data_IF_722726100497
#
_entry.id   IF_722726100497
#
_cell.length_a   1.000
_cell.length_b   1.000
_cell.length_c   1.000
_cell.angle_alpha   90.00
_cell.angle_beta   90.00
_cell.angle_gamma   90.00
#
_symmetry.space_group_name_H-M   'P 1'
#
loop_
_entity.id
_entity.type
_entity.pdbx_description
1 polymer ?
#
# COMPACT_ATOMS: atom_id res chain seq x y z
N UNK A 1 -14.20 -10.78 28.48
CA UNK A 1 -13.43 -9.96 28.00
C UNK A 1 -12.29 -10.82 28.52
N UNK A 2 -11.77 -11.17 27.61
CA UNK A 2 -9.97 -12.02 28.12
C UNK A 2 -9.13 -10.57 28.01
N UNK A 3 -8.65 -10.24 29.02
CA UNK A 3 -7.55 -9.20 28.92
C UNK A 3 -6.54 -9.51 28.60
N UNK A 4 -6.16 -9.36 27.31
CA UNK A 4 -5.06 -9.54 26.23
C UNK A 4 -3.54 -8.85 27.46
N UNK A 5 -3.11 -10.07 27.75
CA UNK A 5 -1.70 -9.95 28.70
C UNK A 5 -0.63 -9.00 27.63
N UNK A 6 -0.51 -8.28 28.53
CA UNK A 6 0.18 -6.92 27.73
C UNK A 6 1.85 -8.04 27.49
N UNK A 7 2.67 -7.79 26.53
CA UNK A 7 3.80 -9.00 26.30
C UNK A 7 5.05 -8.23 27.63
N UNK A 8 5.17 -8.31 28.28
CA UNK A 8 5.58 -8.16 29.38
C UNK A 8 7.55 -8.48 28.78
N UNK A 9 8.12 -7.64 29.04
CA UNK A 9 9.43 -6.99 28.66
C UNK A 9 10.62 -8.25 29.43
N UNK A 10 11.10 -9.01 28.64
CA UNK A 10 11.93 -10.19 29.40
C UNK A 10 13.22 -10.30 28.86
N UNK A 11 13.93 -10.62 29.16
CA UNK A 11 15.54 -10.47 29.30
C UNK A 11 15.86 -11.68 27.44
N UNK A 12 14.87 -12.63 28.30
CA UNK A 12 14.83 -14.02 26.80
C UNK A 12 14.53 -13.30 25.49
N UNK A 13 14.28 -11.93 25.32
CA UNK A 13 13.68 -11.06 24.18
C UNK A 13 15.49 -10.73 23.77
N UNK A 14 16.14 -10.71 24.44
CA UNK A 14 17.36 -10.05 23.75
C UNK A 14 17.89 -9.97 22.56
N UNK A 15 18.25 -11.27 22.73
CA UNK A 15 18.77 -11.91 21.47
C UNK A 15 17.92 -11.87 20.15
N UNK A 16 16.48 -12.06 20.66
CA UNK A 16 15.51 -11.19 18.77
C UNK A 16 15.67 -9.86 18.60
N UNK A 17 16.24 -9.25 19.79
CA UNK A 17 16.19 -7.58 19.30
C UNK A 17 17.51 -7.25 18.58
N UNK A 18 18.52 -8.22 18.89
CA UNK A 18 20.01 -8.30 18.21
C UNK A 18 19.60 -8.72 16.83
N UNK A 19 19.31 -9.97 16.91
CA UNK A 19 18.46 -10.51 15.42
C UNK A 19 17.63 -9.62 14.57
N UNK A 20 16.12 -9.12 14.47
CA UNK A 20 16.13 -7.65 14.30
C UNK A 20 16.51 -6.42 14.15
N UNK A 21 17.62 -6.15 15.04
CA UNK A 21 18.53 -4.61 14.50
C UNK A 21 19.52 -5.30 13.69
N UNK A 22 20.23 -6.98 13.03
CA UNK A 22 21.35 -7.47 12.24
C UNK A 22 19.93 -7.56 11.03
N UNK A 23 18.60 -7.43 10.83
CA UNK A 23 18.52 -7.90 9.42
C UNK A 23 17.62 -6.31 9.18
N UNK A 24 17.04 -6.15 10.21
CA UNK A 24 16.11 -4.72 9.49
C UNK A 24 16.75 -3.46 9.60
N UNK A 25 17.80 -3.29 10.75
CA UNK A 25 18.68 -2.32 10.33
C UNK A 25 19.23 -1.80 8.93
N UNK A 26 19.85 -3.06 8.49
CA UNK A 26 20.72 -2.65 6.68
C UNK A 26 19.25 -2.64 5.59
N UNK A 27 17.99 -3.20 5.91
CA UNK A 27 17.01 -2.52 5.57
C UNK A 27 16.75 -1.65 5.49
N UNK A 28 16.72 -1.06 6.83
CA UNK A 28 15.95 0.91 6.58
C UNK A 28 17.67 1.76 5.90
N UNK A 29 18.53 1.00 6.09
CA UNK A 29 19.66 2.02 5.75
C UNK A 29 19.62 1.55 4.21
N UNK A 30 19.46 0.55 3.64
CA UNK A 30 19.72 0.31 2.48
C UNK A 30 18.12 0.57 1.17
N UNK A 31 17.12 0.19 1.95
CA UNK A 31 15.91 0.48 1.75
C UNK A 31 15.34 1.84 1.78
N UNK A 32 15.91 2.69 2.24
CA UNK A 32 15.34 3.90 2.90
C UNK A 32 14.63 4.46 1.41
N UNK A 33 13.59 5.19 1.61
CA UNK A 33 12.63 5.91 0.37
C UNK A 33 13.74 7.06 -0.59
N UNK A 34 14.44 7.35 -0.01
CA UNK A 34 15.10 8.12 -0.81
C UNK A 34 16.75 7.36 -1.34
N UNK A 35 16.57 6.19 -1.40
CA UNK A 35 17.73 5.66 -1.69
C UNK A 35 17.08 4.44 -3.27
N UNK A 36 16.11 4.11 -2.59
CA UNK A 36 15.06 3.11 -3.43
C UNK A 36 14.46 4.03 -4.44
N UNK A 37 13.83 4.77 -4.30
CA UNK A 37 12.48 5.90 -5.28
C UNK A 37 12.81 6.38 -6.51
N UNK A 38 14.23 6.84 -6.71
CA UNK A 38 15.08 7.16 -7.73
C UNK A 38 14.96 5.72 -8.45
N UNK A 39 15.71 4.58 -8.30
CA UNK A 39 15.48 3.25 -8.90
C UNK A 39 14.13 2.54 -8.99
N UNK A 40 13.26 2.40 -8.21
CA UNK A 40 11.84 1.94 -8.62
C UNK A 40 11.29 3.14 -9.58
N UNK A 41 11.36 4.29 -9.65
CA UNK A 41 10.84 5.18 -10.22
C UNK A 41 11.45 4.93 -12.42
N UNK A 42 12.76 4.98 -12.14
CA UNK A 42 13.32 4.77 -13.41
C UNK A 42 13.05 3.10 -14.05
N UNK A 43 12.93 2.57 -13.13
CA UNK A 43 12.33 0.96 -13.62
C UNK A 43 11.12 0.95 -14.18
N UNK A 44 9.59 1.70 -13.40
CA UNK A 44 8.16 2.16 -13.89
C UNK A 44 8.32 3.07 -15.60
N UNK A 45 9.31 3.90 -15.17
CA UNK A 45 9.25 4.84 -16.77
C UNK A 45 9.94 4.19 -17.70
N UNK A 46 11.16 3.30 -17.31
CA UNK A 46 11.72 2.43 -18.24
C UNK A 46 10.63 0.96 -18.84
N UNK A 47 9.88 0.40 -17.74
CA UNK A 47 8.73 -0.44 -18.21
C UNK A 47 7.19 -0.08 -19.06
N UNK A 48 6.82 0.95 -18.69
CA UNK A 48 6.21 1.83 -19.65
C UNK A 48 6.63 2.22 -20.83
N UNK A 49 7.87 2.76 -20.87
CA UNK A 49 8.25 3.14 -22.26
C UNK A 49 8.67 1.92 -23.13
N UNK A 50 8.62 1.08 -22.60
CA UNK A 50 9.34 -0.43 -23.54
C UNK A 50 8.06 -1.52 -23.16
N UNK A 51 8.13 -2.73 -22.44
CA UNK A 51 6.60 -3.32 -21.95
C UNK A 51 5.66 -2.74 -22.45
N UNK A 52 5.28 -2.11 -21.45
CA UNK A 52 3.70 -1.20 -20.90
C UNK A 52 3.25 -0.20 -21.76
N UNK A 53 4.15 -0.31 -23.09
CA UNK A 53 3.88 1.17 -23.92
C UNK A 53 2.61 1.29 -24.28
N UNK A 54 1.38 0.43 -24.77
CA UNK A 54 -0.09 0.33 -25.10
C UNK A 54 -0.61 -0.16 -23.92
N UNK A 55 -0.24 -0.92 -23.03
CA UNK A 55 -0.93 -1.22 -22.07
C UNK A 55 -0.89 -0.83 -20.41
N UNK A 56 -2.32 -1.09 -20.34
CA UNK A 56 -3.00 -0.20 -18.82
C UNK A 56 -1.53 -1.13 -17.81
N UNK A 57 -1.33 0.00 -16.92
CA UNK A 57 -0.35 -0.83 -15.68
C UNK A 57 -1.12 -0.57 -14.74
N UNK A 58 -0.91 -1.57 -13.87
CA UNK A 58 -1.64 -1.16 -11.95
C UNK A 58 -0.49 -1.63 -11.51
N UNK A 59 -0.53 -1.10 -10.53
CA UNK A 59 0.81 -1.25 -9.30
C UNK A 59 0.20 -1.89 -8.12
N UNK A 60 1.05 -2.68 -7.36
CA UNK A 60 0.19 -3.41 -5.94
C UNK A 60 1.75 -3.25 -4.92
N UNK A 61 1.40 -3.02 -3.90
CA UNK A 61 1.91 -2.37 -3.04
C UNK A 61 2.20 -3.09 -1.25
N UNK A 62 2.52 -3.68 -1.01
CA UNK A 62 2.75 -4.48 0.59
C UNK A 62 3.97 -3.96 1.26
N UNK A 63 3.33 -3.61 2.49
CA UNK A 63 4.27 -3.11 4.04
C UNK A 63 5.23 -1.43 3.29
N UNK A 64 6.24 -2.00 2.66
CA UNK A 64 7.41 -0.53 2.46
C UNK A 64 6.82 -0.27 0.59
N UNK A 65 6.78 -1.36 0.08
CA UNK A 65 5.74 -0.73 -0.96
C UNK A 65 4.63 -0.43 -1.29
N UNK A 66 3.88 0.06 -0.51
CA UNK A 66 2.66 0.58 -0.27
C UNK A 66 3.68 1.71 -0.70
N UNK A 67 4.37 2.80 0.03
CA UNK A 67 4.84 4.16 -0.10
C UNK A 67 4.75 4.50 -1.88
N UNK A 68 5.43 3.31 -2.57
CA UNK A 68 5.62 4.16 -4.01
C UNK A 68 4.57 3.75 -4.57
N UNK A 69 3.67 2.89 -4.58
CA UNK A 69 2.57 2.67 -4.77
C UNK A 69 1.78 4.08 -4.64
N UNK A 70 1.31 4.32 -3.80
CA UNK A 70 0.67 5.59 -3.44
C UNK A 70 1.10 6.86 -4.20
N UNK A 71 3.01 6.55 -4.19
CA UNK A 71 2.96 7.79 -4.96
C UNK A 71 3.20 7.91 -6.29
N UNK A 72 3.16 6.31 -7.02
CA UNK A 72 2.76 6.48 -8.57
C UNK A 72 1.33 6.91 -8.59
N UNK A 73 0.03 7.07 -7.60
CA UNK A 73 -1.13 7.69 -7.81
C UNK A 73 -1.15 8.96 -8.11
N UNK A 74 0.13 10.00 -7.48
CA UNK A 74 -0.44 10.94 -7.53
C UNK A 74 0.09 12.02 -9.24
N UNK A 75 -0.40 13.07 -9.21
CA UNK A 75 -0.57 14.09 -10.04
C UNK A 75 0.96 14.27 -9.74
N UNK A 76 2.25 14.04 -10.62
CA UNK A 76 3.38 14.56 -10.53
C UNK A 76 4.07 14.29 -11.93
N UNK A 77 5.05 15.26 -12.62
CA UNK A 77 5.80 14.92 -13.73
C UNK A 77 6.88 13.79 -13.32
N UNK A 78 7.18 13.28 -12.29
CA UNK A 78 7.87 11.60 -11.89
C UNK A 78 6.86 10.92 -12.49
N UNK A 79 5.84 11.21 -12.32
CA UNK A 79 4.81 9.72 -12.68
C UNK A 79 4.60 9.79 -14.03
N UNK A 80 5.30 10.72 -15.12
CA UNK A 80 4.98 10.97 -16.26
C UNK A 80 6.08 10.67 -17.47
N UNK A 81 5.57 10.15 -18.65
CA UNK A 81 6.70 9.72 -19.35
C UNK A 81 6.67 11.17 -20.05
N UNK A 82 7.51 11.43 -21.32
CA UNK A 82 7.83 12.16 -22.37
C UNK A 82 6.10 12.90 -22.82
N UNK A 83 6.00 11.98 -23.54
CA UNK A 83 4.68 11.90 -23.97
C UNK A 83 3.06 12.61 -23.12
N UNK A 84 3.48 12.83 -21.93
CA UNK A 84 2.34 12.51 -21.07
C UNK A 84 1.94 11.67 -20.44
N UNK A 85 1.97 10.33 -21.23
CA UNK A 85 1.75 9.21 -20.30
C UNK A 85 1.90 8.95 -19.03
N UNK A 86 1.21 8.40 -18.36
CA UNK A 86 1.39 8.00 -16.83
C UNK A 86 2.00 6.70 -16.70
N UNK A 87 2.81 6.47 -16.10
CA UNK A 87 3.62 5.07 -15.42
C UNK A 87 2.68 3.94 -14.41
N UNK A 88 1.67 4.62 -14.18
CA UNK A 88 0.44 3.22 -13.86
C UNK A 88 -1.09 4.12 -14.00
N UNK A 89 -2.02 3.44 -13.70
CA UNK A 89 -3.60 3.44 -14.05
C UNK A 89 -4.01 3.86 -13.13
N UNK A 90 -3.96 2.87 -11.62
CA UNK A 90 -4.48 2.15 -11.11
C UNK A 90 -3.41 1.69 -9.70
N UNK A 91 -3.94 1.78 -8.37
CA UNK A 91 -3.15 1.47 -7.51
C UNK A 91 -3.67 0.44 -6.22
N UNK A 92 -3.17 -0.53 -5.91
CA UNK A 92 -3.30 -1.27 -4.63
C UNK A 92 -2.61 -1.25 -3.71
N UNK A 93 -2.47 -1.01 -2.62
CA UNK A 93 -1.82 -1.12 -1.50
C UNK A 93 -2.06 -2.00 -0.11
N UNK A 94 -1.41 -2.87 0.15
CA UNK A 94 -1.77 -3.20 1.27
C UNK A 94 -0.64 -3.46 2.66
N UNK A 95 -1.43 -2.89 3.75
CA UNK A 95 -0.90 -2.56 5.21
C UNK A 95 0.81 -1.71 4.91
N UNK A 96 0.28 -0.09 3.66
CA UNK A 96 1.01 0.19 3.80
C UNK A 96 2.39 1.09 4.92
N UNK A 97 3.11 1.28 4.38
CA UNK A 97 4.52 1.50 5.82
C UNK A 97 5.01 3.21 5.17
N UNK A 98 5.82 3.49 6.01
CA UNK A 98 6.45 4.88 5.58
C UNK A 98 5.41 6.27 4.59
N UNK A 99 4.30 6.16 4.81
CA UNK A 99 3.25 7.44 4.46
C UNK A 99 3.07 8.41 5.57
N UNK A 100 3.19 9.50 5.29
CA UNK A 100 2.59 10.53 6.35
C UNK A 100 1.50 11.03 5.89
N UNK A 101 0.57 10.93 6.75
CA UNK A 101 -0.79 11.51 7.03
C UNK A 101 -1.31 12.52 7.60
N UNK A 102 -1.79 13.37 6.89
CA UNK A 102 -2.76 12.89 5.57
C UNK A 102 -1.85 13.25 4.37
N UNK A 103 -1.07 13.83 3.99
CA UNK A 103 -0.29 14.60 3.22
C UNK A 103 -0.02 13.73 2.11
N UNK A 104 0.10 12.07 2.25
CA UNK A 104 0.66 11.70 1.12
C UNK A 104 -0.49 10.75 0.50
N UNK A 105 -1.83 10.90 0.91
CA UNK A 105 -3.04 10.11 0.79
C UNK A 105 -3.92 11.19 0.15
N UNK A 106 -3.69 12.85 0.52
CA UNK A 106 -4.33 13.44 -0.26
C UNK A 106 -3.96 14.19 -1.54
N UNK A 107 -2.44 13.70 -2.27
CA UNK A 107 -2.42 13.93 -3.18
C UNK A 107 -2.71 12.56 -3.96
N UNK A 108 -3.18 11.76 -3.56
CA UNK A 108 -4.07 10.29 -4.52
C UNK A 108 -4.42 10.92 -5.45
N UNK A 109 -4.39 10.87 -6.92
CA UNK A 109 -5.49 11.23 -8.15
C UNK A 109 -5.64 10.21 -9.09
N UNK A 110 -5.38 9.22 -8.66
CA UNK A 110 -5.62 7.95 -9.63
C UNK A 110 -6.23 6.66 -8.85
N UNK A 111 -7.26 5.82 -9.25
CA UNK A 111 -7.78 5.29 -8.42
C UNK A 111 -6.62 4.58 -7.57
N UNK A 112 -7.39 4.52 -6.51
CA UNK A 112 -6.58 3.52 -5.61
C UNK A 112 -7.69 2.81 -4.19
N UNK A 113 -6.79 1.41 -4.31
CA UNK A 113 -7.50 0.34 -3.13
C UNK A 113 -6.44 0.43 -1.92
N UNK A 114 -6.86 0.83 -0.88
CA UNK A 114 -6.06 0.41 0.21
C UNK A 114 -6.52 -0.50 1.00
N UNK A 115 -5.94 -1.50 1.73
CA UNK A 115 -6.11 -2.69 2.74
C UNK A 115 -5.43 -2.19 4.00
N UNK A 116 -6.11 -1.80 4.56
CA UNK A 116 -5.54 -1.43 6.24
C UNK A 116 -5.89 -2.21 7.46
N UNK A 117 -4.44 -2.45 8.64
CA UNK A 117 -4.83 -3.75 9.34
C UNK A 117 -5.14 -3.04 10.31
N UNK A 118 -6.01 -3.57 11.63
CA UNK A 118 -6.20 -2.84 13.13
C UNK A 118 -4.99 -2.59 13.97
N UNK A 119 -4.34 -3.57 13.70
CA UNK A 119 -2.69 -3.78 14.67
C UNK A 119 -1.52 -3.84 13.55
N UNK A 120 -1.86 -2.23 13.68
CA UNK A 120 -0.52 -1.15 12.49
C UNK A 120 0.13 -0.72 13.18
N UNK A 121 1.31 -0.97 13.55
CA UNK A 121 2.32 0.43 13.81
C UNK A 121 2.48 1.30 13.61
N UNK A 122 2.49 1.38 11.46
CA UNK A 122 2.77 2.57 10.84
C UNK A 122 1.48 3.06 10.33
N UNK A 123 0.14 2.75 10.84
CA UNK A 123 -1.20 3.52 10.60
C UNK A 123 -2.01 3.46 11.80
N UNK A 124 -2.21 4.03 12.17
CA UNK A 124 -2.83 4.53 13.55
C UNK A 124 -4.39 4.30 13.15
N UNK A 125 -5.88 3.81 13.92
CA UNK A 125 -6.90 4.41 13.75
C UNK A 125 -7.48 5.18 13.33
N UNK A 126 -7.02 6.39 14.13
CA UNK A 126 -7.06 7.64 13.29
C UNK A 126 -6.79 8.25 12.51
N UNK A 127 -5.89 7.92 11.71
CA UNK A 127 -5.12 8.10 10.75
C UNK A 127 -6.02 7.00 9.53
N UNK A 128 -6.30 5.51 10.42
CA UNK A 128 -7.10 4.96 8.81
C UNK A 128 -8.33 6.06 8.85
N UNK A 129 -9.38 6.12 9.73
CA UNK A 129 -9.95 6.89 9.71
C UNK A 129 -10.13 8.05 8.68
N UNK A 130 -8.70 8.65 8.97
CA UNK A 130 -8.66 9.74 7.69
C UNK A 130 -9.07 9.52 6.90
N UNK A 131 -7.56 8.47 6.22
CA UNK A 131 -7.62 7.71 5.01
C UNK A 131 -8.86 7.61 4.10
N UNK A 132 -10.03 6.68 4.85
CA UNK A 132 -11.01 6.29 4.61
C UNK A 132 -12.00 7.78 4.13
N UNK A 133 -11.65 8.56 4.97
CA UNK A 133 -12.83 10.06 5.03
C UNK A 133 -11.93 10.63 3.71
N UNK A 134 -11.06 10.76 3.75
CA UNK A 134 -9.89 11.55 2.50
C UNK A 134 -10.30 11.00 1.48
N UNK A 135 -10.41 9.46 0.87
CA UNK A 135 -10.61 8.64 -0.10
C UNK A 135 -12.37 8.94 -0.69
N UNK A 136 -12.82 8.63 0.22
CA UNK A 136 -14.30 9.26 -0.23
C UNK A 136 -15.00 10.08 -0.42
N UNK A 137 -14.38 11.74 0.20
CA UNK A 137 -14.21 12.63 -0.65
C UNK A 137 -14.12 13.01 -1.68
N UNK A 138 -12.41 12.34 -1.92
CA UNK A 138 -12.03 12.33 -3.48
C UNK A 138 -13.19 11.84 -4.43
N UNK A 139 -13.28 10.13 -4.17
CA UNK A 139 -14.66 9.55 -4.58
C UNK A 139 -15.83 10.01 -5.16
N UNK A 140 -16.05 10.68 -4.01
CA UNK A 140 -17.63 11.58 -4.40
C UNK A 140 -17.52 12.94 -5.08
N UNK A 141 -16.10 13.58 -5.21
CA UNK A 141 -16.29 14.58 -5.96
C UNK A 141 -15.45 14.48 -7.52
N UNK A 142 -14.91 12.87 -7.85
CA UNK A 142 -13.91 12.49 -8.92
C UNK A 142 -15.30 11.63 -9.58
N UNK A 143 -16.38 11.61 -9.46
CA UNK A 143 -17.50 10.73 -9.66
C UNK A 143 -17.50 11.09 -11.34
N UNK A 144 -17.78 12.81 -11.58
CA UNK A 144 -17.81 12.90 -13.10
C UNK A 144 -17.04 12.65 -14.27
N UNK A 145 -15.28 12.45 -13.19
CA UNK A 145 -14.40 12.16 -14.21
C UNK A 145 -14.61 10.44 -13.71
N UNK A 146 -15.17 9.26 -13.30
CA UNK A 146 -14.80 8.21 -13.16
C UNK A 146 -13.46 7.77 -12.22
N UNK A 147 -13.38 8.90 -11.26
CA UNK A 147 -12.17 8.43 -10.42
C UNK A 147 -12.91 7.81 -9.07
N UNK A 148 -12.55 6.06 -8.77
CA UNK A 148 -12.78 5.57 -7.69
C UNK A 148 -12.15 5.04 -6.79
N UNK A 149 -12.24 5.72 -5.69
CA UNK A 149 -11.08 5.07 -4.35
C UNK A 149 -11.80 3.73 -3.72
N UNK A 150 -10.85 3.03 -2.83
CA UNK A 150 -11.48 1.81 -2.01
C UNK A 150 -11.02 2.03 -0.70
N UNK A 151 -11.42 1.75 0.37
CA UNK A 151 -10.94 1.90 1.54
C UNK A 151 -11.71 0.46 2.46
N UNK A 152 -10.57 -0.25 2.87
CA UNK A 152 -11.07 -1.58 3.46
C UNK A 152 -10.69 -1.75 4.70
N UNK A 153 -11.15 -1.75 5.85
CA UNK A 153 -10.41 -1.97 7.21
C UNK A 153 -10.45 -3.51 7.78
N UNK A 154 -9.58 -3.97 7.87
CA UNK A 154 -9.44 -5.64 8.71
C UNK A 154 -9.46 -6.10 9.67
N UNK A 155 -10.33 -5.96 10.76
CA UNK A 155 -10.16 -6.27 12.19
C UNK A 155 -9.26 -7.21 12.52
N UNK A 156 -8.52 -7.57 13.74
CA UNK A 156 -8.14 -8.42 13.62
C UNK A 156 -6.35 -8.79 13.36
N UNK A 157 -6.13 -7.57 11.70
CA UNK A 157 -5.54 -7.64 10.69
C UNK A 157 -4.36 -7.42 11.45
N UNK A 158 -2.99 -7.72 11.36
CA UNK A 158 -1.55 -7.06 11.78
C UNK A 158 -1.11 -6.31 10.38
N UNK A 159 0.21 -6.02 10.48
CA UNK A 159 0.89 -5.34 9.84
C UNK A 159 1.45 -6.08 8.48
N UNK A 160 1.46 -7.81 8.63
CA UNK A 160 1.67 -7.98 7.95
C UNK A 160 0.88 -8.93 7.12
N UNK A 161 -0.36 -9.01 7.58
CA UNK A 161 -1.81 -10.34 7.44
C UNK A 161 -1.73 -10.53 5.50
N UNK A 162 -1.35 -9.58 4.49
CA UNK A 162 -1.52 -9.60 3.36
C UNK A 162 -0.68 -10.52 2.90
N UNK A 163 0.45 -10.67 3.30
CA UNK A 163 1.83 -11.71 2.77
C UNK A 163 2.34 -12.32 3.89
N UNK A 164 1.66 -12.07 5.31
CA UNK A 164 2.51 -13.32 6.15
C UNK A 164 1.57 -13.64 7.17
N UNK A 165 0.80 -13.76 6.36
CA UNK A 165 -0.59 -14.81 7.27
C UNK A 165 -0.19 -16.08 7.96
N UNK A 166 -0.21 -16.56 8.75
CA UNK A 166 -0.39 -17.93 9.16
C UNK A 166 -1.50 -18.92 8.33
N UNK A 167 -1.15 -19.73 7.70
CA UNK A 167 -2.30 -20.58 6.79
C UNK A 167 -2.41 -21.41 7.78
N UNK A 168 -2.17 -21.72 8.67
CA UNK A 168 -2.38 -23.10 9.92
C UNK A 168 -3.53 -22.26 10.65
N UNK A 169 -4.12 -20.96 10.92
CA UNK A 169 -4.38 -19.57 11.36
C UNK A 169 -5.81 -19.45 10.56
N UNK A 170 -7.09 -20.07 10.58
CA UNK A 170 -8.31 -19.77 10.02
C UNK A 170 -8.48 -18.29 9.72
N UNK A 171 -8.39 -17.50 10.71
CA UNK A 171 -8.40 -16.24 10.43
C UNK A 171 -7.54 -15.33 10.40
N UNK A 172 -6.74 -15.60 10.17
CA UNK A 172 -5.36 -15.14 9.53
C UNK A 172 -5.28 -15.30 8.08
N UNK A 173 -5.39 -16.49 7.57
CA UNK A 173 -5.24 -16.92 6.75
C UNK A 173 -6.57 -16.09 5.77
N UNK A 174 -7.96 -16.74 6.28
CA UNK A 174 -9.05 -15.75 5.83
C UNK A 174 -9.04 -14.32 5.50
N UNK A 175 -8.45 -13.85 6.61
CA UNK A 175 -8.15 -11.81 6.29
C UNK A 175 -7.55 -11.70 5.17
N UNK A 176 -6.09 -12.36 5.09
CA UNK A 176 -4.77 -13.02 4.05
C UNK A 176 -5.51 -13.01 2.39
N UNK A 177 -6.91 -13.89 2.50
CA UNK A 177 -7.23 -14.59 1.21
C UNK A 177 -8.22 -12.95 0.88
N UNK A 178 -8.90 -12.26 1.50
CA UNK A 178 -10.17 -11.13 1.48
C UNK A 178 -9.19 -10.11 1.08
N UNK A 179 -7.65 -9.75 1.62
CA UNK A 179 -7.22 -8.41 1.14
C UNK A 179 -6.72 -8.91 -0.40
N UNK A 180 -6.16 -10.57 -0.86
CA UNK A 180 -6.15 -10.91 -2.08
C UNK A 180 -7.21 -10.59 -2.81
N UNK A 181 -8.62 -11.17 -2.49
CA UNK A 181 -10.20 -11.25 -3.19
C UNK A 181 -9.86 -9.37 -4.10
N UNK A 182 -9.98 -8.59 -2.50
CA UNK A 182 -10.35 -7.09 -3.05
C UNK A 182 -9.22 -6.59 -3.90
N UNK A 183 -7.93 -6.22 -3.93
CA UNK A 183 -6.84 -6.69 -5.41
C UNK A 183 -7.23 -7.59 -6.64
N UNK A 184 -7.61 -8.12 -6.77
CA UNK A 184 -8.21 -9.00 -8.07
C UNK A 184 -8.98 -8.14 -8.36
N UNK A 185 -10.32 -8.08 -7.62
CA UNK A 185 -11.14 -7.21 -8.03
C UNK A 185 -11.19 -5.89 -8.40
N UNK A 186 -10.60 -5.11 -7.64
CA UNK A 186 -9.88 -3.92 -8.17
C UNK A 186 -9.02 -4.08 -9.40
N UNK A 187 -8.15 -4.87 -9.68
CA UNK A 187 -7.53 -4.54 -11.24
C UNK A 187 -8.47 -4.75 -12.09
N UNK A 188 -9.32 -5.84 -11.85
CA UNK A 188 -10.23 -6.65 -12.74
C UNK A 188 -11.25 -5.65 -13.63
N UNK A 189 -11.62 -4.56 -12.70
CA UNK A 189 -12.33 -3.75 -12.63
C UNK A 189 -11.76 -2.88 -13.56
N UNK A 190 -10.13 -1.80 -12.90
CA UNK A 190 -9.27 -1.08 -14.12
C UNK A 190 -8.93 -1.71 -14.71
N UNK A 191 -8.50 -2.87 -15.59
CA UNK A 191 -8.06 -3.48 -16.59
C UNK A 191 -8.90 -4.05 -17.51
N UNK A 192 -10.51 -3.97 -17.47
CA UNK A 192 -11.45 -4.30 -18.27
C UNK A 192 -11.87 -2.75 -18.55
N UNK A 193 -11.53 -1.38 -17.86
CA UNK A 193 -12.22 -0.24 -18.50
C UNK A 193 -10.65 0.60 -17.80
N UNK A 194 -9.60 0.33 -18.24
CA UNK A 194 -8.79 1.74 -17.89
C UNK A 194 -9.32 3.09 -18.05
N UNK A 195 -8.68 3.94 -16.66
CA UNK A 195 -8.90 5.24 -16.58
C UNK A 195 -8.34 5.62 -18.40
N UNK A 196 -9.11 6.77 -18.43
CA UNK A 196 -8.35 7.54 -19.48
C UNK A 196 -7.65 8.15 -18.93
#
# INVERSE_FOLDING_TARGET
>A
MTAIQKPGWSLSKIPHIFYALRVFGPFLFFCRPSVCGPRIFNFMKSFKQNEGKDLPIGTAGFCWGGKFVTQFCWDGEENRLQDGKRITDCGFVAHPSFLKYPDDISKVQLPYSCAASEYDPQMSPEQAKQTESILKEKTATGQATGLEHEFVFYPGATHGFAVRADEDDKEEAERGKQAEAQALRWFSRWFANPPA
#
